data_IF_589725675526
#
_entry.id   IF_589725675526
#
_cell.length_a   1.000
_cell.length_b   1.000
_cell.length_c   1.000
_cell.angle_alpha   90.00
_cell.angle_beta   90.00
_cell.angle_gamma   90.00
#
_symmetry.space_group_name_H-M   'P 1'
#
loop_
_entity.id
_entity.type
_entity.pdbx_description
1 polymer ?
#
# COMPACT_ATOMS: atom_id res chain seq x y z
N UNK A 1 4.85 2.89 1.67
CA UNK A 1 4.34 3.82 3.05
C UNK A 1 4.12 3.27 4.24
N UNK A 2 4.98 3.50 5.27
CA UNK A 2 4.76 3.01 6.82
C UNK A 2 3.17 4.19 7.33
N UNK A 3 2.81 3.16 8.19
CA UNK A 3 1.84 4.00 9.13
C UNK A 3 2.38 3.48 10.52
N UNK A 4 1.98 4.94 10.39
CA UNK A 4 2.85 5.49 12.06
C UNK A 4 1.45 6.64 12.65
N UNK A 5 0.89 6.24 13.95
CA UNK A 5 0.23 6.82 14.44
C UNK A 5 -0.94 8.12 13.88
N UNK A 6 -1.46 7.41 12.42
CA UNK A 6 -2.38 8.01 11.86
C UNK A 6 -2.00 8.39 10.65
N UNK A 7 -0.42 8.72 10.54
CA UNK A 7 0.18 9.01 9.71
C UNK A 7 0.68 8.27 8.56
N UNK A 8 0.90 8.38 7.10
CA UNK A 8 1.53 7.58 6.01
C UNK A 8 2.78 8.45 5.55
N UNK A 9 4.11 7.57 6.20
CA UNK A 9 5.30 8.16 5.56
C UNK A 9 5.88 7.43 4.75
N UNK A 10 6.32 7.58 3.77
CA UNK A 10 7.02 7.22 2.61
C UNK A 10 8.34 6.69 3.01
N UNK A 11 8.73 5.24 3.10
CA UNK A 11 9.52 4.81 3.80
C UNK A 11 10.82 4.83 1.98
N UNK A 12 9.79 3.95 0.98
CA UNK A 12 10.91 3.25 0.04
C UNK A 12 9.54 3.79 -1.34
N UNK A 13 10.34 3.91 -2.99
CA UNK A 13 10.18 4.24 -4.43
C UNK A 13 10.67 3.74 -4.90
N UNK A 14 10.46 3.59 -5.98
CA UNK A 14 11.10 2.82 -7.39
C UNK A 14 9.98 3.52 -8.37
N UNK A 15 11.03 3.88 -9.43
CA UNK A 15 10.32 4.15 -10.52
C UNK A 15 9.61 5.78 -10.81
N UNK A 16 9.46 6.52 -9.60
CA UNK A 16 8.83 7.66 -9.52
C UNK A 16 10.02 8.47 -9.91
N UNK A 17 10.28 9.43 -10.55
CA UNK A 17 11.30 10.60 -10.94
C UNK A 17 11.85 11.20 -10.31
N UNK A 18 12.83 11.79 -10.12
CA UNK A 18 13.26 12.75 -8.72
C UNK A 18 12.96 13.30 -8.66
N UNK A 19 12.63 13.79 -7.09
CA UNK A 19 12.20 15.53 -7.17
C UNK A 19 11.00 15.22 -6.02
N UNK A 20 10.93 13.72 -5.67
CA UNK A 20 9.44 13.09 -4.45
C UNK A 20 9.96 13.87 -3.04
N UNK A 21 9.47 15.07 -3.21
CA UNK A 21 9.56 15.38 -1.39
C UNK A 21 9.31 13.94 -0.42
N UNK A 22 9.81 14.12 0.29
CA UNK A 22 8.87 13.56 1.83
C UNK A 22 7.77 13.50 2.22
N UNK A 23 6.60 12.60 1.80
CA UNK A 23 5.29 12.58 1.83
C UNK A 23 5.18 12.40 3.33
N UNK A 24 4.40 12.98 4.12
CA UNK A 24 3.92 12.73 5.60
C UNK A 24 2.58 12.88 5.03
N UNK A 25 1.59 12.23 5.41
CA UNK A 25 0.19 12.58 4.59
C UNK A 25 -0.50 11.67 5.93
N UNK A 26 -1.21 12.71 6.54
CA UNK A 26 -2.08 12.28 7.43
C UNK A 26 -3.66 11.68 6.89
N UNK A 27 -3.70 10.18 7.21
CA UNK A 27 -4.76 9.26 6.76
C UNK A 27 -5.78 9.41 6.80
N UNK A 28 -5.89 10.35 7.81
CA UNK A 28 -7.64 11.08 7.41
C UNK A 28 -7.79 12.11 6.51
N UNK A 29 -6.83 12.67 5.75
CA UNK A 29 -6.67 14.10 4.93
C UNK A 29 -7.38 13.55 3.61
N UNK A 30 -6.65 12.02 3.59
CA UNK A 30 -6.92 11.23 2.02
C UNK A 30 -8.38 10.52 2.20
N UNK A 31 -9.57 10.45 1.79
CA UNK A 31 -10.72 9.81 1.99
C UNK A 31 -10.38 8.14 1.63
N UNK A 32 -9.52 8.10 0.44
CA UNK A 32 -8.82 6.69 -0.48
C UNK A 32 -8.22 6.26 0.31
N UNK A 33 -6.98 6.34 1.33
CA UNK A 33 -6.63 5.69 1.78
C UNK A 33 -6.71 5.59 3.67
N UNK A 34 -7.71 6.63 3.67
CA UNK A 34 -8.49 5.96 4.85
C UNK A 34 -9.28 4.94 4.60
N UNK A 35 -9.81 4.51 3.97
CA UNK A 35 -10.56 3.67 3.62
C UNK A 35 -9.80 2.33 3.56
N UNK A 36 -8.71 2.50 2.41
CA UNK A 36 -8.03 1.05 2.67
C UNK A 36 -6.85 0.61 3.90
N UNK A 37 -7.23 1.56 4.76
CA UNK A 37 -6.76 1.53 6.13
C UNK A 37 -7.92 1.01 7.12
N UNK A 38 -8.92 1.43 6.85
CA UNK A 38 -10.74 0.83 7.57
C UNK A 38 -11.01 -0.37 7.13
N UNK A 39 -10.88 -0.76 5.56
CA UNK A 39 -11.43 -1.69 4.81
C UNK A 39 -10.18 -2.83 5.03
N UNK A 40 -8.84 -2.79 5.15
CA UNK A 40 -7.91 -3.82 4.78
C UNK A 40 -7.46 -4.50 4.34
N UNK A 41 -8.35 -3.84 2.31
CA UNK A 41 -8.44 -4.46 1.41
C UNK A 41 -7.64 -3.51 0.37
N UNK A 42 -7.37 -4.11 -0.53
CA UNK A 42 -6.46 -3.37 -1.93
C UNK A 42 -7.87 -2.28 -2.41
N UNK A 43 -7.51 -1.45 -2.98
CA UNK A 43 -8.31 -0.53 -3.46
C UNK A 43 -7.76 0.36 -4.47
N UNK A 44 -8.12 0.08 -5.68
CA UNK A 44 -7.87 0.98 -6.75
C UNK A 44 -7.99 2.61 -6.73
N UNK A 45 -6.85 3.00 -7.50
CA UNK A 45 -6.77 4.58 -7.36
C UNK A 45 -7.06 4.98 -8.89
N UNK A 46 -8.51 5.78 -8.73
CA UNK A 46 -8.30 6.43 -9.92
C UNK A 46 -8.06 7.14 -10.52
N UNK A 47 -7.78 7.06 -12.03
CA UNK A 47 -7.11 7.34 -13.02
C UNK A 47 -7.60 8.90 -13.16
N UNK A 48 -6.68 9.95 -13.65
CA UNK A 48 -6.92 11.42 -13.87
C UNK A 48 -7.72 11.93 -14.64
N UNK A 49 -9.16 12.12 -14.45
CA UNK A 49 -10.48 11.89 -15.16
C UNK A 49 -11.46 11.52 -14.93
N UNK A 50 -11.18 10.50 -14.02
CA UNK A 50 -12.85 9.77 -13.29
C UNK A 50 -13.34 10.87 -12.26
N UNK A 51 -14.45 11.30 -12.38
CA UNK A 51 -15.02 12.64 -11.81
C UNK A 51 -14.91 11.95 -10.38
N UNK A 52 -14.33 12.17 -9.29
CA UNK A 52 -14.37 12.31 -8.39
C UNK A 52 -12.71 11.95 -7.54
N UNK A 53 -12.45 12.95 -7.76
CA UNK A 53 -11.03 13.68 -7.28
C UNK A 53 -11.18 13.22 -6.05
N UNK A 54 -10.52 11.82 -4.78
CA UNK A 54 -10.36 12.38 -3.31
C UNK A 54 -9.23 12.94 -3.73
N UNK A 55 -8.75 13.47 -2.67
CA UNK A 55 -7.57 14.53 -2.01
C UNK A 55 -6.29 13.51 -1.84
N UNK A 56 -5.43 13.05 -2.95
CA UNK A 56 -4.50 12.45 -3.19
C UNK A 56 -3.32 12.96 -3.67
N UNK A 57 -2.09 12.50 -2.62
CA UNK A 57 -0.95 12.93 -2.71
C UNK A 57 -0.51 12.93 -4.34
N UNK A 58 0.01 14.21 -4.52
CA UNK A 58 0.60 14.13 -5.93
C UNK A 58 1.22 13.24 -6.69
N UNK A 59 1.84 12.42 -6.11
CA UNK A 59 2.77 10.97 -6.60
C UNK A 59 1.83 9.97 -6.95
N UNK A 60 0.42 10.07 -6.27
CA UNK A 60 -0.56 9.12 -6.57
C UNK A 60 -1.81 9.45 -7.50
N UNK A 61 -1.20 10.72 -8.60
CA UNK A 61 -2.27 11.11 -9.81
C UNK A 61 -1.99 10.24 -10.54
N UNK A 62 -2.98 9.00 -10.75
CA UNK A 62 -2.54 8.22 -11.92
C UNK A 62 -2.80 8.53 -13.35
N UNK A 63 -2.00 8.66 -14.15
CA UNK A 63 -1.87 9.48 -15.62
C UNK A 63 -3.07 8.75 -16.17
N UNK A 64 -3.39 9.05 -17.59
CA UNK A 64 -4.26 8.72 -18.29
C UNK A 64 -3.90 6.86 -18.86
N UNK A 65 -4.32 6.10 -18.95
CA UNK A 65 -3.82 4.61 -19.19
C UNK A 65 -3.21 4.16 -18.49
N UNK A 66 -3.31 4.25 -17.42
CA UNK A 66 -2.81 3.34 -16.03
C UNK A 66 -3.79 3.17 -15.04
N UNK A 67 -3.61 2.50 -13.96
CA UNK A 67 -4.45 2.02 -13.62
C UNK A 67 -3.06 1.97 -12.10
N UNK A 68 -3.65 2.49 -10.98
CA UNK A 68 -3.21 2.64 -9.52
C UNK A 68 -4.01 1.70 -8.60
N UNK A 69 -3.06 0.93 -7.99
CA UNK A 69 -3.26 0.47 -6.29
C UNK A 69 -2.92 0.77 -5.09
N UNK A 70 -3.84 0.52 -4.24
CA UNK A 70 -3.26 0.78 -3.11
C UNK A 70 -3.08 -0.41 -2.09
N UNK A 71 -2.84 -1.46 -1.64
CA UNK A 71 -2.45 -2.29 -1.10
C UNK A 71 -1.96 -2.81 0.37
N UNK A 72 -2.50 -3.09 1.06
CA UNK A 72 -2.60 -2.86 2.78
C UNK A 72 -1.44 -4.17 3.00
N UNK A 73 -0.43 -3.94 3.88
CA UNK A 73 0.17 -4.79 4.45
C UNK A 73 0.09 -4.68 5.87
N UNK A 74 -0.47 -5.85 5.99
CA UNK A 74 -1.49 -6.26 7.37
C UNK A 74 0.02 -7.13 8.01
N UNK A 75 0.02 -7.11 9.64
CA UNK A 75 0.41 -8.15 10.78
C UNK A 75 -0.05 -8.50 11.98
N UNK A 76 -0.20 -9.40 12.15
CA UNK A 76 -0.94 -9.27 13.38
C UNK A 76 -2.00 -8.29 13.45
N UNK A 77 -2.92 -8.74 12.35
CA UNK A 77 -3.89 -7.54 12.29
C UNK A 77 -4.09 -6.20 12.22
N UNK A 78 -3.03 -5.61 12.14
CA UNK A 78 -2.71 -4.27 11.94
C UNK A 78 -2.11 -4.21 10.81
N UNK A 79 -2.55 -2.74 9.87
CA UNK A 79 -2.17 -2.33 9.12
C UNK A 79 -0.55 -1.58 9.88
N UNK A 80 0.63 -2.12 8.90
CA UNK A 80 1.93 -1.45 9.28
C UNK A 80 2.30 -0.73 7.89
N UNK A 81 1.90 -1.16 7.05
CA UNK A 81 2.33 -0.18 5.31
C UNK A 81 0.99 -0.27 4.51
N UNK A 82 1.59 0.84 3.69
CA UNK A 82 0.32 0.77 2.75
C UNK A 82 1.55 0.75 1.40
N UNK A 83 1.26 0.04 0.68
CA UNK A 83 1.84 -0.49 -0.80
C UNK A 83 1.18 1.04 -2.04
N UNK A 84 2.01 1.36 -2.92
CA UNK A 84 1.40 2.15 -3.98
C UNK A 84 2.25 1.65 -4.74
N UNK A 85 1.14 1.17 -5.89
CA UNK A 85 1.58 0.85 -6.97
C UNK A 85 0.84 1.08 -8.62
N UNK A 86 1.60 1.69 -9.70
CA UNK A 86 0.89 2.05 -10.78
C UNK A 86 1.71 1.20 -12.03
N UNK A 87 0.90 1.42 -12.60
CA UNK A 87 1.51 0.94 -14.30
C UNK A 87 0.67 0.65 -15.42
N UNK A 88 0.61 0.15 -16.09
CA UNK A 88 -0.46 0.36 -17.76
C UNK A 88 -1.51 -0.41 -17.60
N UNK A 89 -2.38 0.32 -17.93
CA UNK A 89 -3.57 -0.34 -18.11
C UNK A 89 -4.15 -1.15 -19.52
N UNK A 90 -3.77 -2.40 -19.43
CA UNK A 90 -3.64 -3.36 -20.28
C UNK A 90 -4.74 -4.32 -20.64
N UNK A 91 -5.64 -3.95 -19.79
CA UNK A 91 -7.25 -3.94 -20.02
C UNK A 91 -7.82 -4.00 -21.13
N UNK A 92 -7.29 -3.89 -22.37
CA UNK A 92 -8.03 -3.37 -23.58
C UNK A 92 -9.44 -4.49 -23.94
N UNK A 93 -9.33 -5.31 -23.16
CA UNK A 93 -10.64 -5.51 -23.08
C UNK A 93 -11.59 -6.32 -22.41
N UNK A 94 -12.96 -6.11 -22.12
CA UNK A 94 -13.67 -6.98 -21.01
C UNK A 94 -12.92 -7.17 -19.73
N UNK A 95 -13.14 -6.41 -18.64
CA UNK A 95 -13.50 -6.76 -17.29
C UNK A 95 -12.38 -7.33 -16.27
N UNK A 96 -10.97 -7.40 -16.91
CA UNK A 96 -10.23 -7.90 -16.22
C UNK A 96 -9.26 -6.72 -15.46
N UNK A 97 -8.83 -7.19 -14.14
CA UNK A 97 -7.29 -6.30 -13.42
C UNK A 97 -6.58 -6.95 -13.89
N UNK A 98 -5.75 -5.87 -14.22
CA UNK A 98 -4.17 -6.13 -14.59
C UNK A 98 -3.35 -7.41 -14.40
N UNK A 99 -2.87 -7.91 -15.18
CA UNK A 99 -2.69 -9.24 -14.29
C UNK A 99 -0.99 -9.12 -13.32
N UNK A 100 -0.37 -7.52 -13.86
CA UNK A 100 0.52 -7.56 -12.71
C UNK A 100 -0.17 -6.66 -11.59
N UNK A 101 -0.96 -6.30 -10.78
CA UNK A 101 -2.22 -6.22 -10.01
C UNK A 101 -2.44 -7.49 -8.96
N UNK A 102 -2.80 -8.42 -9.20
CA UNK A 102 -2.98 -9.69 -8.75
C UNK A 102 -1.36 -10.15 -8.35
N UNK A 103 -0.37 -10.26 -9.46
CA UNK A 103 1.17 -10.66 -8.78
C UNK A 103 1.55 -9.86 -7.81
N UNK A 104 1.44 -8.05 -7.82
CA UNK A 104 1.81 -7.80 -6.62
C UNK A 104 0.94 -8.07 -5.29
N UNK A 105 -0.31 -8.36 -5.62
CA UNK A 105 -1.35 -8.55 -4.14
C UNK A 105 -0.74 -9.84 -3.57
N UNK A 106 -0.24 -10.85 -4.07
CA UNK A 106 0.01 -11.98 -4.09
C UNK A 106 1.45 -11.56 -3.39
N UNK A 107 2.57 -11.10 -3.72
CA UNK A 107 3.37 -10.45 -3.28
C UNK A 107 3.55 -9.88 -1.96
N UNK A 108 2.35 -8.90 -1.94
CA UNK A 108 2.27 -8.25 -0.58
C UNK A 108 1.68 -9.12 0.53
N UNK A 109 0.88 -10.10 -0.01
CA UNK A 109 0.44 -10.91 1.35
C UNK A 109 1.20 -11.77 1.40
N UNK A 110 1.96 -12.48 0.88
CA UNK A 110 3.16 -13.16 0.87
C UNK A 110 4.70 -12.72 2.12
N UNK A 111 4.60 -11.13 1.64
CA UNK A 111 5.16 -10.01 2.91
C UNK A 111 5.01 -10.19 4.17
N UNK A 112 3.69 -9.96 4.35
CA UNK A 112 2.86 -9.43 5.29
C UNK A 112 2.86 -11.14 6.20
N UNK A 113 2.60 -12.42 5.69
CA UNK A 113 2.76 -13.42 6.28
C UNK A 113 4.35 -13.60 6.60
N UNK A 114 5.22 -13.64 5.71
CA UNK A 114 6.88 -13.99 6.21
C UNK A 114 7.27 -12.65 7.72
N UNK A 115 6.61 -11.70 7.56
CA UNK A 115 6.52 -10.54 8.65
C UNK A 115 6.24 -10.88 10.15
N UNK A 116 4.94 -11.30 9.67
CA UNK A 116 4.04 -11.98 10.96
C UNK A 116 4.74 -13.20 11.67
N UNK A 117 5.33 -14.53 10.84
CA UNK A 117 6.59 -15.06 11.15
C UNK A 117 7.42 -14.91 11.77
N UNK A 118 8.18 -13.49 11.58
CA UNK A 118 9.47 -13.03 12.17
C UNK A 118 8.97 -12.46 13.39
N UNK A 119 8.09 -11.47 13.37
CA UNK A 119 7.63 -10.84 14.42
C UNK A 119 6.96 -11.90 15.68
N UNK A 120 6.16 -12.81 15.10
CA UNK A 120 5.90 -13.92 16.51
C UNK A 120 7.24 -14.68 17.06
N UNK A 121 8.52 -14.90 15.76
CA UNK A 121 9.60 -16.00 16.33
C UNK A 121 10.25 -14.48 17.42
N UNK A 122 9.94 -13.37 17.28
CA UNK A 122 10.71 -12.33 18.11
C UNK A 122 10.46 -12.63 19.58
N UNK A 123 9.02 -12.33 19.77
CA UNK A 123 8.05 -12.33 20.72
C UNK A 123 8.37 -13.64 21.44
N UNK A 124 8.34 -14.82 20.89
CA UNK A 124 8.97 -15.81 21.63
C UNK A 124 10.43 -16.01 21.90
N UNK A 125 11.33 -15.29 21.40
CA UNK A 125 12.56 -15.26 21.72
C UNK A 125 12.56 -14.53 23.11
N UNK A 126 11.75 -13.10 22.81
CA UNK A 126 11.65 -12.73 24.23
C UNK A 126 11.32 -12.96 25.30
N UNK A 127 10.13 -14.15 25.01
CA UNK A 127 9.34 -14.61 26.23
C UNK A 127 10.61 -15.60 26.79
N UNK A 128 10.95 -16.49 26.05
CA UNK A 128 11.87 -17.67 26.55
C UNK A 128 13.36 -17.11 25.80
N UNK A 129 13.55 -16.06 26.76
CA UNK A 129 14.72 -15.99 26.40
C UNK A 129 16.11 -16.51 27.78
N UNK A 130 17.35 -16.49 27.14
CA UNK A 130 17.75 -17.13 27.94
C UNK A 130 17.94 -16.92 29.40
N UNK A 131 17.27 -17.83 30.48
CA UNK A 131 17.61 -17.72 31.78
C UNK A 131 19.00 -18.14 32.15
N UNK A 132 19.51 -16.39 32.34
CA UNK A 132 20.48 -16.60 32.78
C UNK A 132 21.05 -17.35 34.46
#
# INVERSE_FOLDING_TARGET
MLVDGGWLRRYRDRGFGPGLEPVDTLVDSAPLLASVVEVRQATKVPSVGDRAEPRLPAFMRVPAGHVGQLIPLVVSREIVAVVYVEGPDRSGSEAGEPVWAEQVEVLVSHASARLESVTSRRTVEVLTGPSS
#
